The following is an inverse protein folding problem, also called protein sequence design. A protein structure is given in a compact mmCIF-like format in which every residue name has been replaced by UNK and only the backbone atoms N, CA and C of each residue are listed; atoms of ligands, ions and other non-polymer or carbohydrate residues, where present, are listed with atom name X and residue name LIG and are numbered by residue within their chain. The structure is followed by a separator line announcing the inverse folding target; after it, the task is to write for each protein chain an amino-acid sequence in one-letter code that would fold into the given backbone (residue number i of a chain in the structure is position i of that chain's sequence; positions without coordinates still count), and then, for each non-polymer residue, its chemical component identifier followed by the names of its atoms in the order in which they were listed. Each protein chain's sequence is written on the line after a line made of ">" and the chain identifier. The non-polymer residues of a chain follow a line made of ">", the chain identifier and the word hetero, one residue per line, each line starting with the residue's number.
data_IF_052673622465
#
_entry.id   IF_052673622465
#
_cell.length_a   1.000
_cell.length_b   1.000
_cell.length_c   1.000
_cell.angle_alpha   90.00
_cell.angle_beta   90.00
_cell.angle_gamma   90.00
#
_symmetry.space_group_name_H-M   'P 1'
#
loop_
_entity.id
_entity.type
_entity.pdbx_description
1 polymer ?
#
# COMPACT_ATOMS: atom_id res chain seq x y z
N UNK A 1 -8.07 -32.49 -47.14
CA UNK A 1 -8.93 -33.26 -46.19
C UNK A 1 -10.72 -33.20 -46.99
N UNK A 2 -10.95 -32.39 -47.32
CA UNK A 2 -12.48 -32.53 -48.20
C UNK A 2 -12.21 -33.10 -49.44
N UNK A 3 -11.59 -32.82 -50.14
CA UNK A 3 -11.01 -33.12 -51.72
C UNK A 3 -10.29 -34.13 -51.65
N UNK A 4 -9.51 -34.54 -50.49
CA UNK A 4 -8.62 -35.70 -50.41
C UNK A 4 -9.69 -37.32 -50.03
N UNK A 5 -10.74 -37.01 -49.17
CA UNK A 5 -11.78 -37.93 -48.79
C UNK A 5 -13.38 -38.16 -50.27
N UNK A 6 -13.13 -36.90 -51.03
CA UNK A 6 -14.16 -37.02 -52.53
C UNK A 6 -12.88 -37.62 -53.38
N UNK A 7 -11.49 -37.55 -53.52
CA UNK A 7 -10.93 -38.38 -54.50
C UNK A 7 -10.68 -40.02 -53.71
N UNK A 8 -11.13 -40.26 -53.03
CA UNK A 8 -10.75 -41.37 -52.19
C UNK A 8 -12.48 -42.56 -52.14
N UNK A 9 -13.10 -41.90 -52.40
CA UNK A 9 -14.87 -42.14 -52.53
C UNK A 9 -15.17 -42.25 -53.86
N UNK A 10 -14.31 -41.73 -54.97
CA UNK A 10 -14.40 -41.94 -56.63
C UNK A 10 -13.79 -43.29 -56.87
N UNK A 11 -13.05 -43.43 -56.38
CA UNK A 11 -12.31 -44.61 -56.97
C UNK A 11 -12.41 -45.98 -56.16
N UNK A 12 -13.77 -45.62 -55.14
CA UNK A 12 -13.93 -47.42 -54.47
C UNK A 12 -15.33 -47.62 -55.24
N UNK A 13 -14.99 -48.37 -56.34
CA UNK A 13 -16.22 -49.21 -57.17
C UNK A 13 -16.46 -50.32 -56.70
N UNK A 14 -17.50 -50.42 -55.99
CA UNK A 14 -18.10 -51.39 -55.52
C UNK A 14 -18.94 -51.46 -53.96
N UNK A 15 -18.86 -50.77 -53.07
CA UNK A 15 -18.96 -50.70 -51.28
C UNK A 15 -20.30 -49.65 -51.58
N UNK A 16 -21.24 -49.87 -51.67
CA UNK A 16 -22.13 -48.59 -51.49
C UNK A 16 -22.20 -48.22 -49.98
N UNK A 17 -22.14 -49.46 -49.23
CA UNK A 17 -22.03 -48.25 -47.26
C UNK A 17 -21.27 -47.83 -47.36
N UNK A 18 -19.82 -47.71 -47.60
CA UNK A 18 -18.54 -47.18 -47.61
C UNK A 18 -18.86 -45.59 -48.41
N UNK A 19 -19.14 -45.14 -49.27
CA UNK A 19 -19.59 -44.13 -50.03
C UNK A 19 -20.17 -43.59 -49.15
N UNK A 20 -21.77 -44.00 -48.54
CA UNK A 20 -22.45 -43.27 -47.84
C UNK A 20 -22.13 -42.56 -46.70
N UNK A 21 -21.16 -43.40 -45.89
CA UNK A 21 -20.03 -43.36 -44.73
C UNK A 21 -19.16 -42.24 -45.08
N UNK A 22 -18.44 -41.88 -46.13
CA UNK A 22 -17.80 -40.91 -46.19
C UNK A 22 -18.29 -39.77 -46.24
N UNK A 23 -19.38 -39.84 -47.26
CA UNK A 23 -20.43 -38.90 -47.54
C UNK A 23 -21.07 -37.98 -46.67
N UNK A 24 -21.69 -39.26 -45.35
CA UNK A 24 -22.39 -38.62 -44.27
C UNK A 24 -21.22 -37.85 -43.22
N UNK A 25 -19.52 -38.07 -43.76
CA UNK A 25 -18.80 -37.50 -42.68
C UNK A 25 -18.17 -36.30 -43.56
N UNK A 26 -18.49 -36.36 -44.68
CA UNK A 26 -17.73 -34.73 -45.65
C UNK A 26 -19.26 -33.76 -44.93
N UNK A 27 -20.81 -34.57 -44.78
CA UNK A 27 -21.43 -33.18 -44.54
C UNK A 27 -21.57 -32.92 -43.29
N UNK A 28 -20.86 -34.17 -42.23
CA UNK A 28 -20.61 -33.59 -40.78
C UNK A 28 -19.80 -32.50 -40.52
N UNK A 29 -19.09 -32.54 -41.50
CA UNK A 29 -17.63 -31.62 -41.73
C UNK A 29 -18.07 -30.43 -41.91
N UNK A 30 -18.94 -30.56 -43.02
CA UNK A 30 -19.11 -29.10 -43.53
C UNK A 30 -20.19 -28.34 -42.27
N UNK A 31 -21.06 -29.29 -41.90
CA UNK A 31 -21.49 -28.61 -40.48
C UNK A 31 -20.70 -27.31 -39.43
N UNK A 32 -19.64 -28.73 -39.38
CA UNK A 32 -18.95 -27.99 -38.46
C UNK A 32 -18.01 -26.70 -38.62
N UNK A 33 -17.31 -26.69 -39.40
CA UNK A 33 -17.00 -25.61 -40.68
C UNK A 33 -17.93 -24.40 -40.25
N UNK A 34 -19.14 -24.43 -40.50
CA UNK A 34 -20.44 -23.39 -40.62
C UNK A 34 -20.75 -22.97 -39.22
N UNK A 35 -21.08 -23.91 -38.50
CA UNK A 35 -20.86 -23.34 -36.73
C UNK A 35 -19.67 -22.68 -36.34
N UNK A 36 -18.59 -23.10 -36.96
CA UNK A 36 -17.26 -22.29 -36.05
C UNK A 36 -17.66 -21.15 -36.86
N UNK A 37 -17.60 -20.82 -37.87
CA UNK A 37 -18.22 -19.49 -38.99
C UNK A 37 -19.19 -18.47 -37.97
N UNK A 38 -19.65 -18.77 -37.71
CA UNK A 38 -21.07 -18.24 -36.88
C UNK A 38 -20.56 -18.11 -35.45
N UNK A 39 -20.08 -18.94 -34.95
CA UNK A 39 -19.39 -18.53 -33.72
C UNK A 39 -18.57 -17.47 -33.64
N UNK A 40 -17.77 -17.99 -34.68
CA UNK A 40 -16.19 -16.57 -34.77
C UNK A 40 -17.07 -15.28 -34.94
N UNK A 41 -18.18 -14.88 -35.78
CA UNK A 41 -18.74 -14.02 -36.14
C UNK A 41 -19.60 -13.29 -34.82
N UNK A 42 -20.09 -13.84 -33.91
CA UNK A 42 -20.46 -14.04 -32.93
C UNK A 42 -19.55 -13.53 -32.12
N UNK A 43 -18.29 -14.06 -31.68
CA UNK A 43 -17.30 -13.36 -30.83
C UNK A 43 -16.85 -12.24 -31.29
N UNK A 44 -16.60 -11.60 -32.51
CA UNK A 44 -16.08 -10.92 -33.01
C UNK A 44 -17.33 -9.29 -33.06
N UNK A 45 -18.38 -9.57 -32.59
CA UNK A 45 -19.43 -8.86 -32.47
C UNK A 45 -19.47 -8.61 -30.97
N UNK A 46 -19.40 -9.43 -30.24
CA UNK A 46 -18.98 -8.93 -28.53
C UNK A 46 -17.78 -8.55 -28.50
N UNK A 47 -16.96 -9.09 -28.84
CA UNK A 47 -15.51 -7.65 -28.87
C UNK A 47 -15.77 -5.95 -29.15
N UNK A 48 -16.35 -6.16 -30.33
CA UNK A 48 -16.67 -4.71 -30.37
C UNK A 48 -17.02 -4.05 -29.56
N UNK A 49 -18.43 -4.69 -28.83
CA UNK A 49 -19.37 -3.88 -28.11
C UNK A 49 -18.48 -3.79 -26.53
N UNK A 50 -17.62 -4.72 -26.18
CA UNK A 50 -16.96 -4.73 -25.51
C UNK A 50 -16.08 -3.13 -25.15
N UNK A 51 -15.06 -3.26 -26.22
CA UNK A 51 -14.20 -1.92 -26.70
C UNK A 51 -14.82 -0.74 -26.79
N UNK A 52 -16.11 -0.39 -27.09
CA UNK A 52 -16.76 0.64 -27.26
C UNK A 52 -17.77 1.00 -25.72
N UNK A 53 -17.94 0.15 -24.54
CA UNK A 53 -18.45 0.14 -23.33
C UNK A 53 -16.87 0.45 -22.41
N UNK A 54 -15.79 0.50 -22.87
CA UNK A 54 -14.22 0.66 -22.58
C UNK A 54 -13.99 1.89 -22.28
N UNK A 55 -14.58 2.28 -23.77
CA UNK A 55 -13.92 3.95 -24.31
C UNK A 55 -14.65 4.58 -23.38
N UNK A 56 -16.21 4.40 -22.94
CA UNK A 56 -17.17 5.25 -22.64
C UNK A 56 -16.96 5.45 -21.42
N UNK A 57 -16.54 4.31 -20.61
CA UNK A 57 -16.08 4.20 -18.88
C UNK A 57 -14.54 5.41 -18.86
N UNK A 58 -14.06 5.38 -19.73
CA UNK A 58 -12.68 6.07 -19.43
C UNK A 58 -12.86 7.52 -19.75
N UNK A 59 -14.18 7.81 -20.61
CA UNK A 59 -14.53 9.18 -20.82
C UNK A 59 -14.92 9.49 -19.50
N UNK A 60 -16.19 8.65 -19.57
CA UNK A 60 -16.58 9.46 -17.75
C UNK A 60 -15.53 9.39 -16.86
N UNK A 61 -14.31 8.72 -16.53
CA UNK A 61 -13.48 8.81 -15.58
C UNK A 61 -12.72 10.16 -15.93
N UNK A 62 -12.28 9.94 -16.96
CA UNK A 62 -11.67 11.53 -17.10
C UNK A 62 -12.18 12.82 -17.07
N UNK A 63 -14.09 12.96 -17.11
CA UNK A 63 -14.58 13.87 -16.58
C UNK A 63 -14.73 14.19 -15.17
N UNK A 64 -14.86 13.29 -14.27
CA UNK A 64 -15.04 12.94 -12.86
C UNK A 64 -13.12 13.48 -12.47
N UNK A 65 -12.19 12.91 -13.08
CA UNK A 65 -10.94 13.49 -13.14
C UNK A 65 -10.88 15.35 -13.03
N UNK A 66 -11.19 15.52 -14.20
CA UNK A 66 -11.61 16.80 -15.05
C UNK A 66 -12.16 17.58 -13.76
N UNK A 67 -13.16 17.09 -13.19
CA UNK A 67 -14.14 18.04 -12.43
C UNK A 67 -13.53 18.20 -11.56
N UNK A 68 -12.83 17.50 -10.49
CA UNK A 68 -12.22 17.17 -9.16
C UNK A 68 -10.56 18.13 -9.32
N UNK A 69 -9.95 18.27 -10.71
CA UNK A 69 -9.20 19.35 -10.93
C UNK A 69 -9.64 20.70 -10.96
N UNK A 70 -10.65 21.44 -11.60
CA UNK A 70 -11.20 22.34 -11.57
C UNK A 70 -11.86 22.70 -10.10
N UNK A 71 -12.33 21.94 -8.99
CA UNK A 71 -12.64 22.14 -7.81
C UNK A 71 -11.65 22.31 -7.10
N UNK A 72 -10.54 21.69 -7.26
CA UNK A 72 -9.08 21.59 -6.21
C UNK A 72 -9.11 23.14 -6.05
N UNK A 73 -9.05 24.07 -6.82
CA UNK A 73 -9.00 25.49 -6.80
C UNK A 73 -9.71 26.48 -5.96
N UNK A 74 -10.68 25.73 -6.05
CA UNK A 74 -11.31 26.43 -5.09
C UNK A 74 -11.77 26.05 -2.88
N UNK A 75 -10.94 25.07 -2.99
CA UNK A 75 -10.70 25.50 -1.73
C UNK A 75 -9.21 25.74 -1.61
N UNK A 76 -8.52 25.75 -2.21
CA UNK A 76 -6.81 26.34 -1.84
C UNK A 76 -6.93 27.66 -3.44
N UNK A 77 -6.33 28.89 -3.11
CA UNK A 77 -5.92 29.53 -4.19
C UNK A 77 -4.62 29.23 -4.72
N UNK A 78 -4.68 29.36 -5.62
CA UNK A 78 -3.16 28.86 -6.21
C UNK A 78 -2.10 29.62 -5.89
N UNK A 79 -2.39 31.06 -5.89
CA UNK A 79 -1.27 31.81 -4.99
C UNK A 79 -0.81 31.84 -3.36
N UNK A 80 -1.68 31.20 -2.64
CA UNK A 80 -1.49 30.82 -1.24
C UNK A 80 -0.92 29.22 -0.65
N UNK A 81 -0.70 28.32 -1.83
CA UNK A 81 -1.03 27.18 -1.49
C UNK A 81 0.87 26.64 -0.90
N UNK A 82 1.28 27.69 -0.91
CA UNK A 82 2.76 27.35 -0.74
C UNK A 82 2.82 28.06 0.96
N UNK A 83 2.14 28.85 1.17
CA UNK A 83 1.92 29.87 2.58
C UNK A 83 1.08 28.68 3.31
N UNK A 84 -0.13 28.27 2.65
CA UNK A 84 -0.69 27.02 3.38
C UNK A 84 -0.27 25.61 3.66
N UNK A 85 0.38 24.76 2.55
CA UNK A 85 1.78 24.09 3.33
C UNK A 85 2.70 24.23 4.04
N UNK A 86 3.02 25.71 4.22
CA UNK A 86 4.10 26.24 5.59
C UNK A 86 3.19 26.31 7.21
N UNK A 87 1.87 26.23 7.06
CA UNK A 87 1.00 26.05 8.08
C UNK A 87 0.57 24.41 8.53
N UNK A 88 1.91 24.40 9.96
CA UNK A 88 1.86 22.67 10.14
C UNK A 88 0.42 22.24 10.57
N UNK A 89 -0.55 22.89 11.36
CA UNK A 89 -1.77 23.04 11.51
C UNK A 89 -2.90 22.17 10.59
N UNK A 90 -2.60 22.92 9.02
CA UNK A 90 -3.11 22.56 7.37
C UNK A 90 -2.42 21.26 7.45
N UNK A 91 -1.28 21.23 7.35
CA UNK A 91 -0.71 19.72 6.95
C UNK A 91 -0.78 18.30 7.79
N UNK A 92 -1.09 18.80 9.23
CA UNK A 92 -1.39 18.04 10.36
C UNK A 92 -2.77 17.45 9.91
N UNK A 93 -3.93 18.28 10.12
CA UNK A 93 -5.53 17.54 9.26
C UNK A 93 -4.82 17.06 8.17
N UNK A 94 -4.69 17.27 6.94
CA UNK A 94 -4.61 16.55 6.05
C UNK A 94 -3.92 15.12 6.28
N UNK A 95 -2.76 15.05 6.93
CA UNK A 95 -1.92 13.75 7.43
C UNK A 95 -3.48 13.06 8.05
N UNK A 96 -3.80 13.27 9.23
CA UNK A 96 -4.87 13.02 9.81
C UNK A 96 -6.03 12.73 8.97
N UNK A 97 -6.54 12.98 8.32
CA UNK A 97 -7.64 12.64 6.84
C UNK A 97 -6.89 11.12 6.02
N UNK A 98 -5.95 11.78 5.82
CA UNK A 98 -5.14 10.12 5.36
C UNK A 98 -5.03 8.68 5.93
N UNK A 99 -4.49 8.74 7.15
CA UNK A 99 -4.49 8.16 8.02
C UNK A 99 -5.66 7.66 8.33
N UNK A 100 -7.33 8.57 7.82
CA UNK A 100 -8.39 7.74 8.78
C UNK A 100 -8.80 6.86 7.24
N UNK A 101 -8.57 7.69 6.03
CA UNK A 101 -9.21 6.75 5.18
C UNK A 101 -7.97 5.40 4.40
N UNK A 102 -6.74 5.97 5.25
CA UNK A 102 -5.55 4.11 4.77
C UNK A 102 -6.17 3.19 6.28
N UNK A 103 -6.83 3.71 7.12
CA UNK A 103 -7.23 3.01 8.33
C UNK A 103 -8.71 2.47 7.72
N UNK A 104 -9.35 3.32 7.36
CA UNK A 104 -10.66 2.32 6.96
C UNK A 104 -10.69 1.10 5.79
N UNK A 105 -9.85 1.89 4.94
CA UNK A 105 -9.37 0.91 3.73
C UNK A 105 -8.41 -0.50 4.27
N UNK A 106 -8.22 -0.47 5.23
CA UNK A 106 -7.10 -1.78 5.50
C UNK A 106 -7.99 -2.06 6.30
N UNK A 107 -8.65 -2.08 7.32
CA UNK A 107 -9.99 -2.88 7.74
C UNK A 107 -11.10 -3.37 6.73
N UNK A 108 -11.39 -2.52 5.94
CA UNK A 108 -12.32 -3.64 4.59
C UNK A 108 -11.42 -4.50 4.01
N UNK A 109 -9.96 -4.45 4.17
CA UNK A 109 -9.10 -5.14 3.04
C UNK A 109 -9.17 -6.51 4.27
N UNK A 110 -8.98 -6.12 5.39
CA UNK A 110 -9.01 -7.23 6.42
C UNK A 110 -10.38 -7.81 6.31
N UNK A 111 -11.53 -7.48 6.30
CA UNK A 111 -12.31 -8.09 6.20
C UNK A 111 -12.98 -9.30 4.70
N UNK A 112 -12.34 -8.33 4.16
CA UNK A 112 -12.30 -9.29 2.39
C UNK A 112 -11.68 -10.12 2.64
N UNK A 113 -10.50 -10.22 3.16
CA UNK A 113 -9.32 -11.46 3.79
C UNK A 113 -10.09 -12.57 4.35
N UNK A 114 -11.12 -11.90 5.31
CA UNK A 114 -11.57 -13.07 6.40
C UNK A 114 -12.79 -13.85 5.26
N UNK A 115 -13.55 -13.08 4.69
CA UNK A 115 -14.47 -13.76 3.76
C UNK A 115 -13.83 -14.75 2.56
N UNK A 116 -12.91 -14.29 2.10
CA UNK A 116 -11.73 -15.48 1.32
C UNK A 116 -11.62 -16.57 1.77
N UNK A 117 -11.11 -16.44 2.93
CA UNK A 117 -10.66 -17.69 3.89
C UNK A 117 -12.13 -18.79 4.36
N UNK A 118 -13.25 -17.94 4.65
CA UNK A 118 -14.34 -18.95 4.89
C UNK A 118 -14.58 -19.56 3.35
N UNK A 119 -14.71 -18.81 2.05
CA UNK A 119 -15.16 -19.22 1.21
C UNK A 119 -14.27 -20.32 0.45
N UNK A 120 -13.21 -20.35 0.85
CA UNK A 120 -12.11 -21.66 0.41
C UNK A 120 -12.60 -22.53 1.32
N UNK A 121 -12.65 -22.13 2.66
CA UNK A 121 -12.67 -23.60 3.68
C UNK A 121 -14.32 -24.13 2.77
N UNK A 122 -15.14 -24.19 2.57
CA UNK A 122 -16.26 -24.01 1.72
C UNK A 122 -16.34 -24.97 0.46
N UNK A 123 -15.57 -24.02 -0.05
CA UNK A 123 -14.81 -25.10 -1.25
C UNK A 123 -14.11 -26.64 -1.40
N UNK A 124 -13.33 -26.57 -0.16
CA UNK A 124 -12.90 -27.67 0.34
C UNK A 124 -13.99 -28.84 0.71
N UNK A 125 -15.14 -28.06 0.88
CA UNK A 125 -15.92 -29.12 1.81
C UNK A 125 -16.75 -29.77 0.85
N UNK A 126 -17.47 -29.28 -0.37
CA UNK A 126 -17.90 -29.32 -1.87
C UNK A 126 -16.83 -30.06 -2.64
N UNK A 127 -15.51 -29.88 -2.62
CA UNK A 127 -15.08 -31.19 -3.41
C UNK A 127 -14.80 -32.65 -2.80
N UNK A 128 -14.81 -32.47 -1.31
CA UNK A 128 -15.18 -33.23 -0.53
C UNK A 128 -16.31 -34.45 -0.66
N UNK A 129 -16.94 -33.38 -1.27
CA UNK A 129 -18.92 -34.25 -1.19
C UNK A 129 -18.76 -35.01 -2.97
N UNK A 130 -18.51 -33.92 -3.42
CA UNK A 130 -18.18 -34.42 -5.25
C UNK A 130 -17.38 -35.17 -5.36
N UNK A 131 -16.16 -35.95 -4.41
CA UNK A 131 -15.26 -36.64 -4.58
C UNK A 131 -15.94 -38.27 -4.17
N UNK A 132 -16.96 -38.07 -3.31
CA UNK A 132 -17.46 -38.88 -2.31
C UNK A 132 -19.32 -39.40 -3.61
N UNK A 133 -19.63 -38.78 -4.52
CA UNK A 133 -20.76 -39.12 -5.17
C UNK A 133 -19.72 -39.69 -7.07
N UNK A 134 -18.68 -39.41 -7.36
CA UNK A 134 -18.19 -39.71 -8.26
C UNK A 134 -18.21 -41.08 -7.96
N UNK A 135 -18.05 -41.45 -6.40
CA UNK A 135 -17.17 -42.95 -6.22
C UNK A 135 -18.69 -43.71 -6.29
N UNK A 136 -19.69 -43.04 -6.03
CA UNK A 136 -21.05 -43.96 -5.84
C UNK A 136 -21.61 -43.85 -7.30
N UNK A 137 -21.17 -43.12 -8.11
CA UNK A 137 -21.71 -43.09 -9.53
C UNK A 137 -20.64 -44.52 -10.34
N UNK A 138 -19.72 -44.51 -10.15
CA UNK A 138 -18.84 -45.75 -10.53
C UNK A 138 -19.60 -47.02 -10.03
N UNK A 139 -19.48 -47.48 -9.05
CA UNK A 139 -20.34 -48.07 -8.16
C UNK A 139 -21.80 -48.83 -8.78
N UNK A 140 -22.86 -47.94 -9.17
CA UNK A 140 -24.01 -47.78 -9.76
C UNK A 140 -23.51 -48.24 -11.50
N UNK A 141 -22.80 -48.05 -11.97
CA UNK A 141 -22.28 -47.82 -13.54
C UNK A 141 -21.82 -49.29 -13.33
N UNK A 142 -21.05 -50.08 -12.68
CA UNK A 142 -20.41 -51.44 -12.71
C UNK A 142 -21.41 -52.16 -12.53
N UNK A 143 -22.46 -51.63 -11.30
CA UNK A 143 -23.81 -52.52 -11.26
C UNK A 143 -24.58 -52.88 -12.51
N UNK A 144 -25.34 -51.58 -12.96
CA UNK A 144 -25.60 -51.56 -14.36
C UNK A 144 -25.17 -52.71 -15.67
N UNK A 145 -23.84 -52.64 -15.79
CA UNK A 145 -23.42 -53.06 -16.77
C UNK A 145 -23.43 -54.85 -16.50
N UNK A 146 -23.26 -54.96 -15.19
CA UNK A 146 -23.59 -57.30 -14.61
C UNK A 146 -24.76 -56.78 -14.91
N UNK A 147 -25.72 -56.34 -15.09
CA UNK A 147 -27.76 -56.69 -14.76
C UNK A 147 -27.76 -56.32 -16.53
N UNK A 148 -27.02 -56.18 -17.03
CA UNK A 148 -27.29 -56.25 -18.94
C UNK A 148 -27.17 -57.57 -18.95
N UNK A 149 -25.36 -57.59 -18.69
CA UNK A 149 -25.06 -59.25 -19.24
C UNK A 149 -25.53 -60.59 -18.94
N UNK A 150 -26.65 -60.31 -17.05
CA UNK A 150 -27.72 -61.33 -16.78
C UNK A 150 -28.78 -61.46 -18.03
N UNK A 151 -28.99 -60.10 -18.45
CA UNK A 151 -30.11 -60.24 -18.93
C UNK A 151 -30.24 -60.77 -20.10
N UNK A 152 -28.79 -60.11 -21.32
CA UNK A 152 -28.75 -61.04 -22.55
C UNK A 152 -28.32 -62.83 -22.17
N UNK A 153 -27.73 -62.94 -21.22
CA UNK A 153 -27.63 -64.68 -21.01
C UNK A 153 -29.36 -65.20 -20.85
N UNK A 154 -30.12 -64.70 -20.27
CA UNK A 154 -31.35 -64.95 -19.68
C UNK A 154 -32.15 -64.93 -21.60
N UNK A 155 -31.96 -64.11 -22.54
CA UNK A 155 -31.81 -64.07 -23.40
C UNK A 155 -32.13 -65.13 -24.16
N UNK A 156 -30.78 -65.21 -24.51
CA UNK A 156 -30.28 -66.12 -24.75
C UNK A 156 -30.72 -67.82 -25.00
N UNK A 157 -31.16 -68.29 -23.54
CA UNK A 157 -31.22 -69.10 -22.73
C UNK A 157 -32.86 -69.56 -23.05
N UNK A 158 -33.94 -68.45 -23.22
CA UNK A 158 -35.55 -68.68 -23.63
C UNK A 158 -35.06 -68.74 -25.61
N UNK A 159 -34.52 -68.61 -26.50
CA UNK A 159 -34.55 -68.52 -27.60
C UNK A 159 -33.63 -69.40 -27.96
N UNK A 160 -32.99 -70.86 -27.37
CA UNK A 160 -32.62 -71.83 -27.02
C UNK A 160 -33.87 -72.99 -26.53
N UNK A 161 -34.87 -72.84 -25.68
CA UNK A 161 -35.91 -73.55 -25.33
C UNK A 161 -36.54 -73.34 -26.49
N UNK A 162 -36.78 -71.95 -27.13
CA UNK A 162 -37.90 -72.07 -28.18
C UNK A 162 -37.39 -73.15 -29.21
N UNK A 163 -36.50 -73.16 -29.62
CA UNK A 163 -36.16 -73.95 -30.77
C UNK A 163 -36.11 -75.52 -30.60
N UNK A 164 -35.77 -75.91 -28.93
CA UNK A 164 -36.12 -77.12 -28.70
C UNK A 164 -37.67 -77.52 -28.47
N UNK A 165 -38.08 -76.80 -27.84
CA UNK A 165 -39.61 -77.04 -28.69
C UNK A 165 -39.82 -77.22 -29.69
N UNK A 166 -39.15 -76.19 -30.99
CA UNK A 166 -40.14 -76.48 -31.89
C UNK A 166 -39.51 -77.83 -32.56
N UNK A 167 -38.34 -78.12 -32.23
CA UNK A 167 -37.98 -80.11 -32.85
C UNK A 167 -38.38 -80.37 -32.24
N UNK A 168 -39.22 -80.84 -31.06
CA UNK A 168 -39.87 -81.65 -30.33
C UNK A 168 -41.50 -81.78 -31.17
N UNK A 169 -41.51 -80.51 -31.71
CA UNK A 169 -43.37 -80.79 -32.01
C UNK A 169 -42.91 -81.33 -33.38
N UNK A 170 -41.76 -81.02 -34.04
CA UNK A 170 -41.49 -81.64 -35.79
C UNK A 170 -41.68 -83.27 -35.89
N UNK A 171 -40.70 -83.85 -34.69
CA UNK A 171 -40.53 -85.37 -34.18
C UNK A 171 -41.71 -85.68 -33.93
N UNK A 172 -42.73 -85.13 -33.25
CA UNK A 172 -43.89 -85.42 -32.79
C UNK A 172 -44.88 -85.79 -34.58
N UNK A 173 -44.88 -84.80 -34.64
CA UNK A 173 -45.73 -84.87 -36.34
C UNK A 173 -45.10 -85.99 -37.71
N UNK A 174 -43.89 -86.05 -37.11
CA UNK A 174 -43.01 -87.29 -37.81
C UNK A 174 -43.30 -88.41 -37.42
N UNK A 175 -43.49 -88.97 -36.38
CA UNK A 175 -43.27 -89.78 -35.90
C UNK A 175 -45.37 -90.24 -35.79
N UNK A 176 -46.17 -89.31 -35.60
CA UNK A 176 -47.52 -89.49 -36.05
C UNK A 176 -48.14 -89.71 -37.48
N UNK A 177 -46.79 -89.63 -38.48
CA UNK A 177 -47.31 -90.53 -39.48
C UNK A 177 -46.94 -91.51 -39.95
N UNK A 178 -46.37 -92.59 -39.07
CA UNK A 178 -45.95 -94.20 -38.84
C UNK A 178 -47.02 -94.83 -38.74
N UNK A 179 -47.82 -94.50 -37.75
CA UNK A 179 -49.10 -95.12 -37.19
C UNK A 179 -50.47 -95.00 -37.53
N UNK A 180 -50.34 -94.75 -39.08
CA UNK A 180 -51.89 -93.92 -39.60
C UNK A 180 -52.51 -95.22 -40.11
N UNK A 181 -52.15 -96.65 -40.19
CA UNK A 181 -52.71 -97.69 -40.57
C UNK A 181 -53.52 -98.28 -39.45
N UNK A 182 -52.97 -98.87 -38.27
CA UNK A 182 -53.18 -99.17 -37.31
C UNK A 182 -54.69 -98.62 -36.61
N UNK A 183 -54.48 -97.11 -36.20
CA UNK A 183 -55.39 -96.53 -36.07
C UNK A 183 -57.01 -95.55 -36.75
N UNK A 184 -56.94 -96.67 -37.42
CA UNK A 184 -58.00 -96.87 -38.38
C UNK A 184 -59.03 -97.92 -38.62
N UNK A 185 -58.05 -98.75 -37.48
CA UNK A 185 -59.28 -99.87 -37.21
C UNK A 185 -59.99 -100.14 -35.80
N UNK A 186 -58.79 -99.49 -34.86
CA UNK A 186 -59.64 -98.79 -33.47
C UNK A 186 -60.59 -97.62 -33.57
N UNK A 187 -60.53 -96.56 -34.16
CA UNK A 187 -61.37 -96.09 -34.43
C UNK A 187 -62.73 -96.33 -34.95
N UNK A 188 -63.16 -97.88 -35.25
CA UNK A 188 -64.46 -98.20 -35.17
C UNK A 188 -64.86 -98.13 -34.30
N UNK A 189 -64.29 -98.39 -32.88
CA UNK A 189 -65.22 -99.01 -31.42
C UNK A 189 -65.24 -97.03 -30.74
N UNK A 190 -66.68 -97.28 -31.20
CA UNK A 190 -67.77 -95.68 -30.67
C UNK A 190 -67.14 -95.35 -29.35
N UNK A 191 -66.62 -96.16 -28.61
CA UNK A 191 -65.91 -95.83 -26.92
C UNK A 191 -64.38 -95.13 -26.58
N UNK A 192 -64.18 -95.50 -27.55
CA UNK A 192 -62.63 -95.37 -27.95
C UNK A 192 -62.31 -93.77 -28.42
N UNK A 193 -63.39 -93.49 -29.63
CA UNK A 193 -63.69 -92.03 -29.96
C UNK A 193 -63.99 -90.87 -29.28
N UNK A 194 -64.84 -91.54 -28.02
CA UNK A 194 -65.93 -90.81 -27.46
C UNK A 194 -64.55 -90.22 -25.94
N UNK A 195 -63.94 -90.96 -25.64
CA UNK A 195 -62.99 -90.85 -25.10
C UNK A 195 -61.69 -90.06 -25.05
N UNK A 196 -61.71 -90.44 -25.95
CA UNK A 196 -60.90 -89.14 -27.13
C UNK A 196 -60.99 -87.78 -26.85
N UNK A 197 -62.09 -87.67 -27.75
CA UNK A 197 -63.68 -86.45 -27.40
C UNK A 197 -63.36 -85.91 -26.24
N UNK A 198 -63.39 -87.02 -25.07
CA UNK A 198 -63.58 -85.77 -24.00
C UNK A 198 -61.87 -85.49 -23.55
N UNK A 199 -61.15 -86.10 -23.52
CA UNK A 199 -59.64 -85.95 -23.50
C UNK A 199 -59.74 -84.80 -24.16
N UNK A 200 -59.49 -84.51 -25.58
CA UNK A 200 -59.00 -83.63 -26.50
C UNK A 200 -60.59 -82.08 -25.68
N UNK A 201 -61.50 -82.52 -25.72
CA UNK A 201 -62.54 -81.04 -24.68
C UNK A 201 -61.41 -80.59 -23.62
N UNK A 202 -61.01 -81.83 -22.82
CA UNK A 202 -60.30 -81.26 -21.13
C UNK A 202 -59.78 -80.64 -21.73
N UNK A 203 -58.39 -81.34 -22.77
CA UNK A 203 -56.49 -80.72 -22.97
C UNK A 203 -57.54 -79.00 -23.54
N UNK A 204 -58.24 -78.75 -24.72
CA UNK A 204 -59.21 -77.57 -25.00
C UNK A 204 -59.33 -76.32 -24.02
N UNK A 205 -59.97 -77.04 -23.06
CA UNK A 205 -60.48 -76.21 -21.74
C UNK A 205 -59.29 -75.74 -21.07
N UNK A 206 -58.44 -76.69 -20.65
CA UNK A 206 -57.15 -76.37 -19.53
C UNK A 206 -56.02 -75.23 -20.91
N UNK A 207 -56.25 -75.25 -22.04
CA UNK A 207 -55.53 -74.85 -22.89
C UNK A 207 -56.15 -73.00 -22.21
N UNK A 208 -57.44 -73.01 -23.32
CA UNK A 208 -57.88 -72.05 -23.17
C UNK A 208 -58.10 -70.90 -21.71
N UNK A 209 -58.35 -71.87 -20.53
CA UNK A 209 -57.93 -71.30 -19.20
C UNK A 209 -56.96 -70.64 -18.96
N UNK A 210 -55.47 -71.40 -20.06
CA UNK A 210 -54.29 -70.96 -19.56
C UNK A 210 -53.91 -69.41 -20.67
N UNK A 211 -54.39 -69.61 -21.79
CA UNK A 211 -54.63 -68.33 -22.43
C UNK A 211 -54.78 -67.38 -22.08
N UNK A 212 -56.00 -67.49 -21.13
CA UNK A 212 -57.02 -65.90 -20.62
C UNK A 212 -56.29 -65.81 -19.43
N UNK A 213 -55.55 -66.31 -18.42
CA UNK A 213 -54.76 -66.08 -17.60
C UNK A 213 -53.26 -65.48 -18.33
N UNK A 214 -52.42 -65.96 -19.09
CA UNK A 214 -51.49 -65.22 -20.06
C UNK A 214 -52.02 -63.75 -20.33
N UNK A 215 -53.32 -63.73 -21.01
CA UNK A 215 -53.83 -62.41 -21.61
C UNK A 215 -54.10 -61.26 -20.45
N UNK A 216 -54.66 -61.80 -19.12
CA UNK A 216 -54.99 -60.81 -17.73
C UNK A 216 -53.61 -60.09 -18.07
N UNK A 217 -52.06 -61.09 -17.65
CA UNK A 217 -51.09 -61.36 -17.00
C UNK A 217 -50.43 -60.14 -17.93
N UNK A 218 -50.61 -60.51 -19.27
CA UNK A 218 -50.04 -59.46 -20.64
C UNK A 218 -50.90 -57.41 -20.27
N UNK A 219 -52.08 -57.90 -19.89
CA UNK A 219 -52.68 -56.31 -20.04
C UNK A 219 -52.07 -55.98 -18.49
N UNK A 220 -52.16 -56.64 -17.48
CA UNK A 220 -51.57 -55.65 -16.53
C UNK A 220 -50.04 -55.17 -16.59
N UNK A 221 -49.34 -56.12 -17.15
CA UNK A 221 -47.91 -55.80 -18.11
C UNK A 221 -47.95 -53.86 -19.14
N UNK A 222 -48.64 -54.22 -19.82
CA UNK A 222 -49.07 -53.27 -20.25
C UNK A 222 -49.25 -51.57 -19.84
N UNK A 223 -49.94 -51.96 -19.15
CA UNK A 223 -50.67 -50.87 -18.24
C UNK A 223 -49.36 -50.42 -16.73
N UNK A 224 -48.50 -51.52 -16.33
CA UNK A 224 -47.27 -51.03 -15.89
C UNK A 224 -46.06 -50.52 -16.75
N UNK A 225 -46.21 -50.87 -18.08
CA UNK A 225 -45.03 -49.75 -18.99
C UNK A 225 -45.77 -48.77 -19.62
N UNK A 226 -46.83 -48.26 -19.33
CA UNK A 226 -47.48 -47.10 -19.92
C UNK A 226 -47.16 -46.01 -18.53
N UNK A 227 -47.49 -46.70 -17.37
CA UNK A 227 -46.79 -46.13 -15.63
C UNK A 227 -45.38 -45.53 -15.67
N UNK A 228 -44.60 -46.67 -16.31
CA UNK A 228 -43.16 -46.24 -16.38
C UNK A 228 -42.91 -45.14 -17.36
N UNK A 229 -43.22 -45.31 -18.61
CA UNK A 229 -43.31 -44.48 -19.85
C UNK A 229 -43.84 -43.02 -19.27
N UNK A 230 -44.79 -42.70 -18.59
CA UNK A 230 -45.58 -41.61 -18.25
C UNK A 230 -44.42 -40.91 -17.59
N UNK A 231 -43.80 -41.66 -16.01
CA UNK A 231 -43.11 -41.26 -15.19
C UNK A 231 -41.41 -40.73 -15.36
N UNK A 232 -41.05 -41.52 -16.55
CA UNK A 232 -39.82 -41.40 -17.42
C UNK A 232 -39.78 -39.94 -18.44
N UNK A 233 -40.90 -39.69 -19.03
CA UNK A 233 -41.02 -38.41 -19.74
C UNK A 233 -40.88 -37.27 -18.75
N UNK A 234 -42.04 -37.43 -17.86
CA UNK A 234 -41.54 -36.51 -17.00
C UNK A 234 -40.68 -35.93 -16.05
N UNK A 235 -39.85 -37.30 -15.43
CA UNK A 235 -38.42 -37.40 -15.15
C UNK A 235 -37.46 -36.70 -16.11
N UNK A 236 -37.76 -36.67 -17.35
CA UNK A 236 -36.58 -35.93 -18.91
C UNK A 236 -36.61 -34.45 -19.31
N UNK A 237 -38.15 -33.98 -18.79
CA UNK A 237 -38.55 -32.93 -18.98
C UNK A 237 -38.11 -32.11 -17.70
N UNK A 238 -38.39 -32.32 -16.52
CA UNK A 238 -37.42 -32.05 -15.30
C UNK A 238 -35.58 -31.88 -15.47
N UNK A 239 -35.13 -33.42 -15.89
CA UNK A 239 -33.86 -32.98 -15.95
C UNK A 239 -33.33 -31.75 -17.08
N UNK A 240 -33.93 -31.82 -18.24
CA UNK A 240 -34.27 -30.75 -19.95
C UNK A 240 -33.90 -29.14 -18.85
N UNK A 241 -35.13 -29.30 -18.01
CA UNK A 241 -35.28 -27.72 -16.78
C UNK A 241 -34.13 -27.44 -16.33
N UNK A 242 -33.26 -28.58 -15.91
CA UNK A 242 -31.93 -28.44 -14.55
C UNK A 242 -31.31 -28.13 -15.63
N UNK A 243 -30.74 -28.90 -16.90
CA UNK A 243 -29.69 -28.27 -17.71
C UNK A 243 -29.63 -26.84 -18.49
N UNK A 244 -30.77 -26.59 -18.33
CA UNK A 244 -31.11 -25.48 -19.34
C UNK A 244 -30.44 -24.44 -18.14
N UNK A 245 -31.26 -24.12 -16.88
CA UNK A 245 -30.96 -23.43 -15.38
C UNK A 245 -29.28 -23.58 -15.72
N UNK A 246 -28.36 -24.42 -15.40
CA UNK A 246 -27.59 -24.37 -15.10
C UNK A 246 -26.25 -23.73 -16.50
N UNK A 247 -26.75 -24.29 -17.93
CA UNK A 247 -26.25 -23.87 -18.94
C UNK A 247 -26.44 -22.04 -18.70
N UNK A 248 -27.22 -21.59 -18.47
CA UNK A 248 -27.34 -20.29 -18.55
C UNK A 248 -26.90 -19.27 -17.26
N UNK A 249 -26.74 -19.67 -15.73
CA UNK A 249 -25.98 -19.36 -14.84
C UNK A 249 -24.40 -19.52 -15.23
N UNK A 250 -24.04 -20.68 -15.50
CA UNK A 250 -22.08 -21.05 -16.40
C UNK A 250 -22.43 -19.88 -17.53
N UNK A 251 -22.63 -19.31 -18.27
CA UNK A 251 -23.05 -18.32 -19.13
C UNK A 251 -22.87 -16.87 -18.41
N UNK A 252 -23.53 -16.79 -17.27
CA UNK A 252 -23.33 -15.26 -16.43
C UNK A 252 -22.19 -15.71 -15.72
N UNK A 253 -21.97 -16.69 -15.30
CA UNK A 253 -20.48 -16.76 -14.52
C UNK A 253 -19.28 -16.64 -15.61
N UNK A 254 -19.30 -16.98 -16.30
CA UNK A 254 -18.29 -16.49 -17.31
C UNK A 254 -17.87 -15.37 -17.79
N UNK A 255 -19.03 -14.84 -18.03
CA UNK A 255 -19.09 -13.12 -18.58
C UNK A 255 -18.36 -12.29 -17.00
N UNK A 256 -18.80 -12.76 -16.21
CA UNK A 256 -19.15 -12.03 -14.95
C UNK A 256 -16.93 -12.21 -14.64
N UNK A 257 -16.55 -13.39 -14.81
CA UNK A 257 -15.44 -13.59 -14.69
C UNK A 257 -14.40 -12.59 -15.86
N UNK A 258 -14.86 -12.70 -16.99
CA UNK A 258 -14.26 -11.86 -18.39
C UNK A 258 -14.36 -10.76 -18.18
N UNK A 259 -15.53 -10.10 -17.04
CA UNK A 259 -14.86 -8.53 -16.76
C UNK A 259 -14.36 -7.99 -15.72
N UNK A 260 -14.26 -8.81 -14.63
CA UNK A 260 -13.39 -8.85 -13.52
C UNK A 260 -11.79 -9.13 -14.30
N UNK A 261 -11.54 -9.61 -15.02
CA UNK A 261 -10.28 -9.94 -15.29
C UNK A 261 -9.85 -8.76 -16.42
N UNK A 262 -10.96 -7.67 -16.64
CA UNK A 262 -10.63 -6.95 -17.61
C UNK A 262 -10.61 -6.08 -16.84
N UNK A 263 -11.36 -5.87 -15.64
CA UNK A 263 -10.96 -4.57 -14.42
C UNK A 263 -9.62 -4.74 -13.94
N UNK A 264 -9.16 -6.12 -13.91
CA UNK A 264 -8.14 -6.17 -13.51
C UNK A 264 -6.43 -5.82 -13.99
N UNK A 265 -6.57 -5.91 -15.41
CA UNK A 265 -6.07 -5.77 -16.84
C UNK A 265 -5.49 -3.98 -16.93
N UNK A 266 -6.66 -3.31 -16.60
CA UNK A 266 -6.93 -1.52 -16.63
C UNK A 266 -6.07 -0.95 -15.57
N UNK A 267 -6.52 -2.02 -14.20
CA UNK A 267 -5.97 -1.55 -13.20
C UNK A 267 -4.50 -1.85 -12.77
N UNK A 268 -3.78 -2.55 -13.51
CA UNK A 268 -2.38 -2.70 -13.42
C UNK A 268 -1.56 -2.00 -14.49
N UNK A 269 -2.11 -1.68 -15.48
CA UNK A 269 -1.96 -0.66 -16.38
C UNK A 269 -1.57 0.65 -15.43
N UNK A 270 -2.64 0.95 -15.19
CA UNK A 270 -2.74 2.43 -14.32
C UNK A 270 -1.67 2.17 -13.13
N UNK A 271 -1.82 1.04 -12.16
CA UNK A 271 -0.49 1.09 -11.46
C UNK A 271 1.16 0.99 -11.79
N UNK A 272 1.43 0.65 -13.15
CA UNK A 272 2.90 0.55 -14.04
C UNK A 272 2.85 2.01 -14.01
N UNK A 273 1.58 2.75 -14.70
CA UNK A 273 2.18 3.89 -15.63
C UNK A 273 2.21 4.82 -14.06
N UNK A 274 1.71 5.01 -12.74
CA UNK A 274 1.61 5.82 -11.35
C UNK A 274 3.27 5.50 -10.63
N UNK A 275 3.65 4.39 -10.72
CA UNK A 275 4.90 3.62 -10.15
C UNK A 275 6.09 4.37 -10.86
N UNK A 276 5.80 4.25 -12.54
CA UNK A 276 7.14 5.19 -13.33
C UNK A 276 6.95 6.56 -13.03
N UNK A 277 6.15 7.17 -12.48
CA UNK A 277 6.36 9.22 -12.12
C UNK A 277 6.85 8.68 -10.62
N UNK A 278 6.38 8.25 -10.01
CA UNK A 278 6.77 8.26 -8.47
C UNK A 278 8.38 7.94 -8.65
N UNK A 279 8.67 7.02 -9.59
CA UNK A 279 10.59 6.19 -9.36
C UNK A 279 10.94 7.56 -10.43
N UNK A 280 10.24 8.63 -10.86
CA UNK A 280 10.88 9.92 -11.69
C UNK A 280 11.03 10.85 -10.33
N UNK A 281 10.05 11.01 -9.72
CA UNK A 281 9.88 12.09 -9.08
C UNK A 281 11.31 12.20 -7.66
N UNK A 282 11.00 10.87 -7.38
CA UNK A 282 11.93 10.34 -6.30
C UNK A 282 13.57 10.63 -6.61
N UNK A 283 13.80 10.18 -8.10
CA UNK A 283 14.58 10.59 -8.54
C UNK A 283 15.14 11.98 -8.62
N UNK A 284 14.15 12.80 -9.30
CA UNK A 284 14.70 14.14 -9.20
C UNK A 284 15.07 15.38 -7.50
N UNK A 285 13.81 14.52 -6.98
CA UNK A 285 14.35 14.97 -5.14
C UNK A 285 15.65 14.78 -5.05
N UNK A 286 16.32 13.48 -5.04
CA UNK A 286 17.40 13.75 -4.89
C UNK A 286 18.47 14.00 -5.33
N UNK A 287 18.74 14.23 -6.77
CA UNK A 287 19.54 15.64 -7.70
C UNK A 287 19.58 16.70 -6.64
N UNK A 288 18.28 17.16 -6.70
CA UNK A 288 18.09 18.54 -5.72
C UNK A 288 18.84 18.43 -4.42
N UNK A 289 18.35 17.78 -3.63
CA UNK A 289 19.11 17.28 -2.18
C UNK A 289 20.47 17.03 -2.23
N UNK A 290 21.06 16.35 -3.23
CA UNK A 290 22.52 16.30 -3.32
C UNK A 290 23.11 18.09 -3.89
N UNK A 291 22.23 18.35 -4.39
CA UNK A 291 22.64 19.77 -4.70
C UNK A 291 22.38 20.50 -4.01
N UNK A 292 21.21 20.95 -2.71
CA UNK A 292 20.90 21.69 -1.46
C UNK A 292 22.70 21.48 -0.83
N UNK A 293 22.88 20.01 -0.45
CA UNK A 293 23.76 19.56 0.43
C UNK A 293 25.48 20.11 0.08
N UNK A 294 25.60 20.19 -1.08
CA UNK A 294 26.95 20.81 -1.69
C UNK A 294 27.20 22.33 -1.54
N UNK A 295 25.66 23.05 -1.60
CA UNK A 295 25.98 24.36 -1.20
C UNK A 295 25.70 24.90 0.05
N UNK A 296 25.05 23.54 1.42
CA UNK A 296 25.00 23.93 1.96
C UNK A 296 26.74 23.57 3.03
N UNK A 297 27.29 22.89 2.90
CA UNK A 297 28.70 21.89 3.18
C UNK A 297 29.82 23.63 2.56
N UNK A 298 29.10 24.14 1.48
CA UNK A 298 30.22 25.43 0.89
C UNK A 298 29.82 26.85 2.04
N UNK A 299 29.12 26.87 2.56
CA UNK A 299 28.20 27.84 3.13
C UNK A 299 29.26 27.74 4.99
N UNK A 300 29.07 26.30 5.14
CA UNK A 300 29.45 26.39 6.40
C UNK A 300 30.51 26.16 6.46
N UNK A 301 31.72 25.97 5.59
CA UNK A 301 32.95 26.48 5.44
C UNK A 301 33.23 28.02 5.47
N UNK A 302 32.84 28.84 4.94
CA UNK A 302 32.89 30.34 5.09
C UNK A 302 32.26 31.00 5.89
N UNK A 303 31.13 30.07 7.03
CA UNK A 303 30.92 30.56 8.48
C UNK A 303 32.35 30.49 9.29
N UNK A 304 32.99 28.75 8.95
CA UNK A 304 33.98 28.76 9.91
C UNK A 304 35.20 29.24 9.61
N UNK A 305 35.35 29.61 8.23
CA UNK A 305 36.44 31.23 7.96
C UNK A 305 36.43 32.43 8.70
N UNK A 306 34.72 32.77 8.89
CA UNK A 306 34.58 33.94 9.35
C UNK A 306 34.67 34.02 10.90
N UNK A 307 34.22 32.69 11.51
CA UNK A 307 34.25 32.62 13.17
C UNK A 307 35.89 32.61 13.65
N UNK A 308 36.78 32.54 12.70
CA UNK A 308 37.67 32.26 13.02
C UNK A 308 38.43 33.32 13.07
N UNK A 309 38.26 34.43 11.77
CA UNK A 309 38.69 35.48 11.76
C UNK A 309 37.84 36.42 12.52
N UNK A 310 36.80 36.68 13.30
CA UNK A 310 36.18 37.24 14.65
C UNK A 310 36.88 36.86 15.77
N UNK A 311 37.21 35.52 15.85
CA UNK A 311 37.55 35.21 17.29
C UNK A 311 39.06 35.69 17.33
N UNK A 312 40.20 35.72 16.45
CA UNK A 312 41.36 36.16 16.04
C UNK A 312 41.29 37.41 16.34
N UNK A 313 39.91 38.40 16.13
CA UNK A 313 40.13 40.00 16.72
C UNK A 313 39.46 40.28 17.71
N UNK A 314 39.33 39.37 18.59
CA UNK A 314 38.71 39.38 19.76
C UNK A 314 38.68 40.88 20.75
N UNK A 315 40.18 41.19 21.12
CA UNK A 315 40.71 42.49 21.50
C UNK A 315 40.40 44.03 21.07
N UNK A 316 40.60 43.95 19.67
CA UNK A 316 40.37 44.81 18.64
C UNK A 316 39.26 45.33 18.31
N UNK A 317 38.20 44.21 18.81
CA UNK A 317 36.60 44.16 18.32
C UNK A 317 36.32 45.57 19.74
N UNK A 318 36.91 45.21 20.70
CA UNK A 318 36.69 45.53 22.14
C UNK A 318 36.86 46.79 22.24
N UNK A 319 38.00 46.93 21.63
CA UNK A 319 38.79 48.51 21.63
C UNK A 319 38.54 49.43 20.43
N UNK A 320 37.87 48.65 19.27
CA UNK A 320 37.25 49.71 18.58
C UNK A 320 35.55 50.26 19.15
N UNK A 321 34.86 49.34 19.49
CA UNK A 321 33.93 49.57 20.32
C UNK A 321 34.35 50.72 21.33
N UNK A 322 35.02 50.72 21.70
CA UNK A 322 35.27 51.50 23.20
C UNK A 322 35.42 53.28 22.43
N UNK A 323 36.17 53.32 21.42
CA UNK A 323 36.85 53.93 20.49
C UNK A 323 35.29 55.07 19.83
N UNK A 324 34.61 54.54 19.52
CA UNK A 324 33.10 54.98 19.02
C UNK A 324 32.24 55.07 19.82
N UNK A 325 32.17 54.99 20.95
CA UNK A 325 31.56 54.94 22.38
C UNK A 325 32.39 56.18 23.22
N UNK A 326 33.97 56.72 22.67
CA UNK A 326 34.30 57.83 23.17
C UNK A 326 34.14 59.24 22.60
N UNK A 327 33.90 58.87 20.88
CA UNK A 327 33.62 59.88 19.93
C UNK A 327 32.21 60.02 20.05
N UNK A 328 31.11 59.54 20.65
CA UNK A 328 30.04 60.18 21.09
C UNK A 328 29.58 60.57 21.92
N UNK A 329 30.57 61.12 23.09
CA UNK A 329 30.30 61.72 24.40
C UNK A 329 30.42 62.43 23.67
N UNK A 330 29.77 63.89 25.54
CA UNK A 330 29.50 65.09 25.17
C UNK A 330 31.61 65.97 24.72
N UNK A 331 31.18 66.55 23.95
CA UNK A 331 32.35 67.50 23.49
C UNK A 331 33.51 68.26 24.32
N UNK A 332 32.35 68.45 25.30
CA UNK A 332 32.60 69.48 26.47
C UNK A 332 33.59 68.21 27.15
N UNK A 333 33.47 66.91 27.87
CA UNK A 333 34.14 66.35 28.22
C UNK A 333 35.18 65.55 27.34
N UNK A 334 34.90 65.08 25.95
CA UNK A 334 36.15 64.95 24.77
C UNK A 334 37.38 65.54 25.27
N UNK A 335 36.94 67.11 25.22
CA UNK A 335 38.32 68.25 25.26
C UNK A 335 39.21 68.47 26.10
N UNK A 336 38.51 67.24 26.98
CA UNK A 336 39.56 67.39 28.83
C UNK A 336 40.51 66.26 28.29
N UNK A 337 40.49 65.37 27.89
CA UNK A 337 41.02 64.37 27.19
C UNK A 337 41.74 64.37 26.35
N UNK A 338 41.33 65.52 25.28
CA UNK A 338 42.66 65.54 23.92
C UNK A 338 43.95 65.26 24.11
N UNK A 339 44.55 65.61 24.73
CA UNK A 339 45.91 65.97 24.96
C UNK A 339 46.25 64.40 25.38
N UNK A 340 45.42 63.73 25.87
CA UNK A 340 45.58 62.32 26.21
C UNK A 340 45.23 60.72 25.60
N UNK A 341 43.79 61.00 25.01
CA UNK A 341 43.05 60.01 24.15
C UNK A 341 42.94 60.58 22.67
N UNK A 342 43.79 60.54 21.82
CA UNK A 342 44.10 60.78 20.39
C UNK A 342 42.54 60.76 20.12
N UNK A 343 41.67 61.80 19.28
CA UNK A 343 40.93 61.45 18.76
C UNK A 343 40.63 61.23 16.99
N UNK A 344 42.04 61.31 16.58
CA UNK A 344 42.13 61.57 15.45
C UNK A 344 41.96 60.32 14.54
N UNK A 345 41.86 59.14 14.93
CA UNK A 345 42.16 58.00 14.38
C UNK A 345 42.09 56.80 15.47
N UNK A 346 41.39 55.67 14.87
CA UNK A 346 41.24 54.24 16.24
C UNK A 346 42.71 53.97 16.54
N UNK A 347 43.77 53.87 15.59
CA UNK A 347 44.79 53.58 15.87
C UNK A 347 45.47 54.37 16.78
N UNK A 348 45.58 55.79 16.74
CA UNK A 348 46.13 56.77 17.70
C UNK A 348 45.50 56.65 18.53
N UNK A 349 44.08 56.10 19.31
CA UNK A 349 43.15 56.52 20.31
C UNK A 349 43.43 54.98 20.82
N UNK A 350 43.85 53.74 20.32
CA UNK A 350 44.94 52.57 21.06
C UNK A 350 45.59 52.92 21.78
N UNK A 351 47.09 53.68 20.86
CA UNK A 351 48.14 53.87 21.07
C UNK A 351 48.16 54.83 22.27
N UNK A 352 47.07 55.53 22.38
CA UNK A 352 47.00 56.58 23.18
C UNK A 352 47.14 55.97 24.86
N UNK A 353 46.40 55.40 24.94
CA UNK A 353 46.15 54.45 26.22
C UNK A 353 46.99 53.58 26.79
N UNK A 354 47.98 53.46 26.02
CA UNK A 354 48.75 52.09 25.86
C UNK A 354 49.90 52.51 27.25
N UNK A 355 49.62 53.69 27.58
CA UNK A 355 50.83 54.41 29.02
C UNK A 355 50.40 54.51 29.92
N UNK A 356 51.25 54.11 31.35
CA UNK A 356 51.25 54.27 32.44
C UNK A 356 50.57 55.76 32.80
N UNK A 357 51.19 56.51 32.61
CA UNK A 357 50.97 57.76 32.50
C UNK A 357 49.75 58.28 32.09
N UNK A 358 49.24 57.69 31.30
CA UNK A 358 47.67 58.13 30.35
C UNK A 358 46.82 57.52 31.74
N UNK A 359 46.63 56.24 31.55
CA UNK A 359 45.80 56.05 33.18
C UNK A 359 46.06 56.98 34.68
N UNK A 360 46.83 57.45 34.84
CA UNK A 360 47.09 58.64 35.90
C UNK A 360 46.42 59.98 35.87
N UNK A 361 46.67 60.06 34.13
CA UNK A 361 45.59 61.65 33.74
C UNK A 361 44.71 61.21 33.38
N UNK A 362 44.35 59.92 32.93
CA UNK A 362 42.60 60.01 32.84
C UNK A 362 41.66 59.93 34.37
N UNK A 363 42.80 59.49 35.36
CA UNK A 363 42.32 59.73 36.61
C UNK A 363 41.94 61.08 37.13
N UNK A 364 43.29 61.56 36.84
CA UNK A 364 43.05 62.75 37.79
C UNK A 364 42.18 63.63 37.23
N UNK A 365 42.19 64.12 35.90
CA UNK A 365 40.67 64.55 35.03
C UNK A 365 39.58 64.21 35.54
N UNK A 366 39.17 63.04 35.84
CA UNK A 366 37.91 62.43 36.09
C UNK A 366 37.99 62.76 37.82
N UNK A 367 38.85 62.62 38.43
CA UNK A 367 38.83 63.67 39.72
C UNK A 367 38.31 65.08 39.93
N UNK A 368 38.83 65.63 38.98
CA UNK A 368 38.45 66.93 38.64
C UNK A 368 37.21 67.29 38.31
N UNK A 369 36.93 67.14 37.39
CA UNK A 369 35.82 67.24 36.31
C UNK A 369 34.32 66.02 36.79
N UNK A 370 34.68 65.83 37.75
CA UNK A 370 33.83 64.37 37.77
C UNK A 370 32.15 64.93 37.82
N UNK A 371 31.53 66.28 38.52
CA UNK A 371 30.39 67.06 38.50
C UNK A 371 30.03 67.52 37.14
N UNK A 372 30.49 67.91 36.11
CA UNK A 372 30.37 68.45 34.71
C UNK A 372 30.53 67.00 33.83
N UNK A 373 30.90 65.73 34.17
CA UNK A 373 31.07 64.84 33.37
C UNK A 373 29.48 63.87 33.56
N UNK A 374 28.49 63.04 32.38
CA UNK A 374 27.84 62.65 33.01
C UNK A 374 27.20 61.42 33.40
N UNK A 375 26.88 60.20 33.67
CA UNK A 375 26.36 59.61 34.44
C UNK A 375 27.08 58.47 33.17
N UNK A 376 26.53 58.66 32.55
CA UNK A 376 26.88 57.97 31.05
C UNK A 376 28.36 57.77 30.61
N UNK A 377 28.72 59.02 30.45
CA UNK A 377 30.22 59.11 29.63
C UNK A 377 31.35 58.64 30.88
N UNK A 378 30.57 58.81 31.99
CA UNK A 378 31.71 58.28 33.13
C UNK A 378 31.91 56.69 33.43
N UNK A 379 30.21 56.40 32.74
CA UNK A 379 30.53 54.78 32.91
C UNK A 379 31.30 54.32 31.78
N UNK A 380 31.34 55.01 30.32
CA UNK A 380 32.45 54.73 29.27
C UNK A 380 33.57 55.14 29.65
N UNK A 381 34.17 56.24 30.02
CA UNK A 381 35.32 56.03 30.49
C UNK A 381 35.80 55.33 31.65
N UNK A 382 35.02 54.38 32.58
CA UNK A 382 35.47 53.57 33.25
C UNK A 382 35.64 52.10 32.33
N UNK A 383 34.71 51.59 31.45
CA UNK A 383 35.27 50.46 30.52
C UNK A 383 36.54 50.86 29.46
N UNK A 384 36.60 52.11 29.25
CA UNK A 384 38.12 52.35 28.50
C UNK A 384 38.93 52.52 29.64
N UNK A 385 39.46 52.96 30.96
CA UNK A 385 40.10 53.02 31.84
C UNK A 385 40.38 51.31 32.33
N UNK A 386 39.54 50.37 32.33
CA UNK A 386 39.75 49.16 32.80
C UNK A 386 40.34 48.39 31.61
N UNK A 387 39.52 48.69 29.94
CA UNK A 387 40.02 48.08 29.30
C UNK A 387 41.62 48.27 28.98
N UNK A 388 42.68 49.58 29.25
CA UNK A 388 43.63 50.23 29.12
C UNK A 388 44.53 49.19 30.24
N UNK A 389 44.34 49.41 31.60
CA UNK A 389 44.88 48.55 32.86
C UNK A 389 44.97 47.12 32.02
N UNK A 390 43.70 46.13 31.64
CA UNK A 390 44.21 45.07 31.10
C UNK A 390 45.17 45.12 29.94
N UNK A 391 45.55 45.93 29.13
CA UNK A 391 45.93 45.60 27.56
C UNK A 391 47.69 45.75 28.09
N UNK A 392 47.80 47.13 29.22
CA UNK A 392 49.05 47.26 29.50
C UNK A 392 49.50 46.02 30.08
N UNK A 393 48.91 45.41 31.34
CA UNK A 393 48.85 43.83 31.88
C UNK A 393 49.71 42.96 30.95
N UNK A 394 49.40 42.71 29.55
CA UNK A 394 50.03 42.20 28.65
C UNK A 394 51.10 42.20 28.34
N UNK A 395 51.77 43.36 28.66
CA UNK A 395 53.27 43.62 28.21
C UNK A 395 54.04 42.93 28.94
N UNK A 396 53.62 42.35 30.84
CA UNK A 396 54.33 42.00 31.56
C UNK A 396 53.92 40.26 31.79
N UNK A 397 55.00 39.15 31.95
CA UNK A 397 54.58 38.17 31.91
C UNK A 397 53.46 37.65 32.95
N UNK A 398 53.57 38.36 33.90
CA UNK A 398 52.27 38.63 35.24
C UNK A 398 51.93 39.84 35.17
N UNK A 399 50.50 39.86 35.78
CA UNK A 399 49.96 40.86 35.45
C UNK A 399 50.56 42.22 36.33
N UNK A 400 50.62 43.29 36.58
CA UNK A 400 51.98 44.02 37.25
C UNK A 400 50.73 45.10 37.88
N UNK A 401 49.12 45.49 37.50
CA UNK A 401 48.36 45.94 37.59
C UNK A 401 47.07 45.44 38.22
N UNK A 402 46.38 46.07 39.01
CA UNK A 402 44.84 45.41 39.35
C UNK A 402 44.13 46.65 40.31
N UNK A 403 42.52 46.45 39.11
CA UNK A 403 41.69 47.90 39.92
C UNK A 403 41.06 47.66 40.97
N UNK A 404 40.94 48.73 41.96
CA UNK A 404 40.43 48.69 43.31
C UNK A 404 39.16 49.00 43.00
N UNK A 405 38.31 48.45 43.50
CA UNK A 405 36.51 48.99 43.55
C UNK A 405 36.29 48.60 45.06
N UNK A 406 35.11 49.60 44.95
CA UNK A 406 34.51 49.57 46.34
C UNK A 406 33.39 49.55 46.87
N UNK A 407 32.85 48.46 47.46
CA UNK A 407 31.42 48.24 47.53
C UNK A 407 30.36 49.85 48.52
N UNK A 408 29.11 49.59 48.05
CA UNK A 408 28.37 50.00 48.76
C UNK A 408 27.79 50.35 49.89
N UNK A 409 27.68 51.27 50.59
CA UNK A 409 27.40 50.82 52.13
C UNK A 409 28.53 50.68 52.86
N UNK A 410 29.66 50.77 52.51
CA UNK A 410 30.84 50.22 53.45
C UNK A 410 31.18 51.73 53.89
N UNK A 411 31.95 51.73 55.07
CA UNK A 411 32.32 52.79 55.80
C UNK A 411 33.30 53.19 55.21
N UNK A 412 33.63 55.39 55.15
CA UNK A 412 34.58 55.54 54.09
C UNK A 412 35.92 55.44 55.16
N UNK A 413 37.26 55.37 53.93
CA UNK A 413 38.63 54.93 54.69
C UNK A 413 38.92 55.73 53.72
N UNK A 414 39.60 57.20 54.82
CA UNK A 414 40.06 58.42 53.98
C UNK A 414 41.60 57.61 53.62
N UNK A 415 42.36 56.93 54.23
CA UNK A 415 43.34 55.96 53.87
C UNK A 415 43.40 55.81 52.25
N UNK A 416 42.49 54.72 51.92
CA UNK A 416 42.11 54.09 50.93
C UNK A 416 41.72 54.39 49.92
N UNK A 417 40.66 55.44 50.10
CA UNK A 417 39.65 55.81 49.31
C UNK A 417 39.69 57.68 49.61
N UNK A 418 38.82 57.99 48.59
CA UNK A 418 38.53 59.79 47.96
C UNK A 418 37.52 59.94 47.76
N UNK A 419 36.93 60.55 48.99
CA UNK A 419 35.42 61.42 48.74
C UNK A 419 35.51 62.70 48.20
N UNK A 420 34.89 62.53 46.88
CA UNK A 420 34.93 63.38 45.89
C UNK A 420 33.60 64.56 46.61
N UNK A 421 32.69 64.27 47.94
CA UNK A 421 31.84 65.07 47.91
C UNK A 421 32.60 66.11 49.64
N UNK A 422 33.31 65.94 49.98
CA UNK A 422 34.62 66.72 51.02
C UNK A 422 33.86 66.44 52.30
N UNK A 423 33.46 64.98 52.57
CA UNK A 423 32.78 64.58 54.03
C UNK A 423 34.44 63.88 54.31
N UNK A 424 34.58 64.17 55.89
CA UNK A 424 35.48 63.06 56.57
C UNK A 424 35.04 61.92 57.44
N UNK A 425 34.04 61.54 56.88
CA UNK A 425 32.97 60.15 57.46
C UNK A 425 32.01 60.09 57.09
N UNK A 426 31.40 58.88 56.73
CA UNK A 426 30.22 58.41 55.94
C UNK A 426 30.16 56.97 55.61
N UNK A 427 28.96 57.06 54.87
CA UNK A 427 28.83 55.56 54.01
C UNK A 427 28.68 55.85 52.68
N UNK A 428 29.71 54.76 52.29
CA UNK A 428 29.52 55.11 50.54
C UNK A 428 28.23 54.90 50.04
N UNK A 429 28.23 55.83 49.04
CA UNK A 429 26.82 56.34 48.36
C UNK A 429 27.11 55.70 47.11
N UNK A 430 27.78 56.25 46.31
CA UNK A 430 28.11 55.65 44.88
C UNK A 430 29.52 55.78 44.57
N UNK A 431 30.16 54.70 44.11
CA UNK A 431 31.40 54.15 43.44
C UNK A 431 31.74 55.15 41.77
N UNK A 432 32.15 56.39 41.97
CA UNK A 432 32.43 57.11 41.00
C UNK A 432 33.51 56.42 39.81
N UNK A 433 34.68 56.09 40.02
CA UNK A 433 35.88 55.36 39.45
C UNK A 433 36.31 54.58 40.15
N UNK A 434 37.44 53.56 38.84
CA UNK A 434 38.60 53.06 39.90
C UNK A 434 39.38 53.71 40.56
N UNK A 435 40.35 52.93 41.46
CA UNK A 435 41.49 53.28 41.79
C UNK A 435 41.93 52.23 41.07
N UNK A 436 43.60 52.58 41.30
CA UNK A 436 44.45 50.82 40.99
C UNK A 436 46.03 50.99 41.21
N UNK A 437 46.05 49.48 41.58
CA UNK A 437 47.73 49.61 42.52
C UNK A 437 48.47 48.66 41.88
N UNK A 438 49.53 48.12 42.63
CA UNK A 438 50.58 46.79 42.00
C UNK A 438 50.01 45.70 42.51
N UNK A 439 50.08 45.33 41.75
CA UNK A 439 49.92 43.45 42.48
C UNK A 439 51.43 43.34 43.33
N UNK A 440 50.57 42.50 44.08
CA UNK A 440 52.24 41.93 45.04
C UNK A 440 52.08 40.40 44.35
N UNK A 441 53.86 40.55 43.68
CA UNK A 441 54.59 39.40 43.41
C UNK A 441 54.18 38.11 44.16
N UNK A 442 53.82 37.26 43.03
CA UNK A 442 52.97 35.58 43.67
C UNK A 442 53.64 34.36 44.01
N UNK A 443 54.41 35.01 45.05
CA UNK A 443 55.50 33.73 46.18
C UNK A 443 54.41 32.64 46.57
N UNK A 444 54.42 31.77 45.54
CA UNK A 444 53.53 30.11 45.39
C UNK A 444 52.28 30.70 45.15
N UNK A 445 51.93 29.73 44.85
CA UNK A 445 50.44 29.21 44.09
C UNK A 445 49.25 29.11 44.91
N UNK A 446 48.03 30.11 44.54
CA UNK A 446 47.03 30.14 45.78
C UNK A 446 47.09 31.25 46.48
N UNK A 447 47.30 32.07 46.27
CA UNK A 447 46.57 33.44 47.10
C UNK A 447 45.56 34.55 46.06
N UNK A 448 44.88 35.15 46.61
CA UNK A 448 44.02 35.84 45.96
C UNK A 448 45.08 37.59 45.84
N UNK A 449 44.42 38.00 44.15
CA UNK A 449 45.22 39.31 43.76
C UNK A 449 45.37 39.78 44.96
N UNK A 450 46.20 40.22 45.91
CA UNK A 450 46.21 41.07 47.05
C UNK A 450 47.25 42.29 46.41
N UNK A 451 46.42 43.33 46.53
CA UNK A 451 47.35 44.81 45.94
C UNK A 451 48.91 45.23 46.98
N UNK A 452 49.52 45.07 46.23
CA UNK A 452 50.58 45.74 47.70
C UNK A 452 50.81 47.20 47.99
N UNK A 453 50.17 48.12 47.20
CA UNK A 453 50.51 49.42 46.79
C UNK A 453 49.73 49.95 46.51
N UNK A 454 48.63 50.81 46.66
CA UNK A 454 47.76 51.74 45.73
C UNK A 454 48.45 52.44 45.04
N UNK A 455 48.26 52.95 43.96
CA UNK A 455 49.00 54.41 43.05
C UNK A 455 47.62 55.45 43.07
N UNK A 456 46.41 54.85 42.29
CA UNK A 456 44.75 55.88 43.21
C UNK A 456 44.46 55.18 43.32
N UNK A 457 43.73 56.08 45.15
CA UNK A 457 42.37 55.60 45.63
C UNK A 457 41.58 54.81 44.69
N UNK A 458 40.48 54.34 44.93
CA UNK A 458 38.79 54.93 44.47
C UNK A 458 38.28 55.98 44.84
N UNK A 459 37.37 56.76 43.52
CA UNK A 459 36.96 57.56 43.93
C UNK A 459 35.38 57.19 44.21
N UNK A 460 34.98 57.95 45.58
CA UNK A 460 33.83 57.68 45.91
C UNK A 460 32.96 58.75 46.55
N UNK A 461 31.42 59.09 46.48
CA UNK A 461 30.64 59.77 47.12
C UNK A 461 30.28 59.34 48.65
N UNK A 462 30.24 60.25 49.82
CA UNK A 462 29.53 59.87 50.75
C UNK A 462 28.62 60.18 51.37
N UNK A 463 27.82 59.95 52.50
CA UNK A 463 26.45 60.34 53.08
C UNK A 463 26.51 60.25 54.15
#
# INVERSE_FOLDING_TARGET
>A
MIEEIKDISDLLIGSDSFKNFLNSLVVKINNFEREIKDIKEEYCKELNKKDEFLENQKKEIKVKINNFVEEFPKYIKKEDFHQEMENEDIVNKLIEKFKDIFTKKNDEIKTIKKNLEEANTEIEKRETIINNLEKEIEDLNKNYELKKEELNKKDKFLENQKKEIKVKINNFVEEFQEYKEDFYQEMKNEDIINKLVEILKDIFNKKDNKIEEINKELQNKQGEIKNLNFNLERANKDLEKFKTKLTTENEKLVEEIKNKENEIKVLNEKYSEEKAKFENDIEKLNEEKKDKEKKLKKLIGKYEEIKEERDSMGDLLIARKLYNNYLEMDTRVKTKFEDILIQKDFESFVSSGYSISTIDNIWDIIKIEYKNISKEDLEELKEIFKFFIKQINKRFKEPKYSLIEVDLGEEFDAVTQVDLSQNSRGKIVEFVFYGYGFLKDKDNSNSEDIIDKIIKNPLVLTK
#
